data_IF_909693401476
#
_entry.id   IF_909693401476
#
_cell.length_a   1.000
_cell.length_b   1.000
_cell.length_c   1.000
_cell.angle_alpha   90.00
_cell.angle_beta   90.00
_cell.angle_gamma   90.00
#
_symmetry.space_group_name_H-M   'P 1'
#
loop_
_entity.id
_entity.type
_entity.pdbx_description
1 polymer ?
#
# COMPACT_ATOMS: atom_id res chain seq x y z
N UNK A 1 12.40 29.67 -21.91
CA UNK A 1 13.91 28.76 -21.86
C UNK A 1 14.12 28.16 -23.28
N UNK A 2 13.44 28.80 -24.29
CA UNK A 2 13.72 27.92 -26.29
C UNK A 2 15.69 28.02 -25.96
N UNK A 3 16.29 28.41 -26.04
CA UNK A 3 17.82 28.33 -25.73
C UNK A 3 17.99 26.62 -25.65
N UNK A 4 17.79 26.69 -23.80
CA UNK A 4 17.86 25.84 -23.01
C UNK A 4 17.28 23.91 -24.03
N UNK A 5 16.46 24.20 -24.24
CA UNK A 5 15.36 23.67 -25.24
C UNK A 5 16.11 23.07 -26.65
N UNK A 6 16.60 24.21 -27.14
CA UNK A 6 17.28 23.66 -28.43
C UNK A 6 18.67 22.85 -28.24
N UNK A 7 19.29 23.53 -27.13
CA UNK A 7 20.19 22.96 -26.72
C UNK A 7 20.78 21.24 -26.32
N UNK A 8 19.39 21.39 -25.85
CA UNK A 8 19.16 19.85 -24.96
C UNK A 8 18.61 18.92 -26.64
N UNK A 9 18.21 19.22 -27.27
CA UNK A 9 17.93 18.65 -29.10
C UNK A 9 18.88 18.58 -29.65
N UNK A 10 20.08 19.40 -30.06
CA UNK A 10 21.09 19.18 -30.20
C UNK A 10 21.84 17.85 -29.65
N UNK A 11 22.15 17.70 -28.69
CA UNK A 11 22.57 16.68 -27.32
C UNK A 11 21.89 15.23 -27.63
N UNK A 12 20.76 15.24 -28.42
CA UNK A 12 19.62 13.92 -28.31
C UNK A 12 20.20 12.64 -28.52
N UNK A 13 21.15 12.54 -29.10
CA UNK A 13 21.98 11.26 -28.90
C UNK A 13 22.53 10.49 -27.69
N UNK A 14 23.07 11.46 -26.85
CA UNK A 14 22.89 11.52 -25.23
C UNK A 14 21.68 11.38 -24.35
N UNK A 15 20.76 12.02 -24.86
CA UNK A 15 19.69 12.04 -24.04
C UNK A 15 19.20 10.38 -23.83
N UNK A 16 18.80 9.88 -22.52
CA UNK A 16 17.65 8.74 -22.34
C UNK A 16 16.38 9.03 -23.15
N UNK A 17 15.83 7.84 -22.81
CA UNK A 17 14.84 7.68 -23.56
C UNK A 17 13.39 8.71 -22.51
N UNK A 18 13.28 8.37 -21.38
CA UNK A 18 12.67 9.40 -20.66
C UNK A 18 12.94 11.14 -21.07
N UNK A 19 14.05 11.47 -21.09
CA UNK A 19 14.51 13.13 -21.22
C UNK A 19 14.06 13.49 -22.68
N UNK A 20 14.27 12.41 -23.69
CA UNK A 20 13.61 12.49 -25.10
C UNK A 20 12.34 12.63 -25.17
N UNK A 21 11.08 12.19 -24.42
CA UNK A 21 9.93 12.21 -24.46
C UNK A 21 9.86 13.18 -23.65
N UNK A 22 10.76 14.06 -22.76
CA UNK A 22 10.11 15.42 -21.49
C UNK A 22 10.36 16.35 -22.03
N UNK A 23 11.65 16.04 -23.25
CA UNK A 23 12.09 17.30 -24.43
C UNK A 23 11.06 17.20 -24.96
N UNK A 24 10.18 16.65 -25.45
CA UNK A 24 9.54 16.35 -26.79
C UNK A 24 8.12 17.28 -26.07
N UNK A 25 7.39 16.85 -24.99
CA UNK A 25 6.48 17.21 -23.89
C UNK A 25 6.74 18.75 -24.31
N UNK A 26 7.80 19.46 -23.49
CA UNK A 26 8.31 20.66 -23.90
C UNK A 26 8.20 21.66 -25.14
N UNK A 27 8.62 21.12 -25.90
CA UNK A 27 8.22 21.48 -27.93
C UNK A 27 6.76 21.69 -27.41
N UNK A 28 5.65 20.07 -27.27
CA UNK A 28 4.87 20.25 -27.80
C UNK A 28 3.76 21.63 -27.14
N UNK A 29 4.20 21.74 -25.52
CA UNK A 29 3.60 22.83 -24.60
C UNK A 29 3.94 24.28 -25.17
N UNK A 30 5.15 24.74 -26.10
CA UNK A 30 5.22 25.70 -26.65
C UNK A 30 4.89 25.60 -27.87
N UNK A 31 4.00 24.85 -28.25
CA UNK A 31 3.17 25.07 -29.94
C UNK A 31 4.32 24.20 -31.04
N UNK A 32 5.55 23.70 -30.54
CA UNK A 32 6.87 23.24 -31.65
C UNK A 32 6.56 21.79 -31.62
N UNK A 33 5.21 22.04 -32.31
CA UNK A 33 5.12 20.21 -32.64
C UNK A 33 5.83 19.42 -33.85
N UNK A 34 6.43 20.08 -34.63
CA UNK A 34 7.49 19.01 -35.43
C UNK A 34 8.37 18.69 -34.86
N UNK A 35 9.22 19.41 -34.02
CA UNK A 35 10.44 19.50 -33.21
C UNK A 35 9.86 18.29 -32.09
N UNK A 36 8.65 18.52 -31.72
CA UNK A 36 8.62 17.36 -30.72
C UNK A 36 8.58 15.67 -31.22
N UNK A 37 8.17 15.96 -32.69
CA UNK A 37 7.73 15.01 -33.53
C UNK A 37 9.03 14.50 -33.92
N UNK A 38 9.81 14.84 -34.60
CA UNK A 38 11.46 14.86 -34.76
C UNK A 38 12.20 14.05 -33.34
N UNK A 39 12.18 14.60 -32.18
CA UNK A 39 13.30 13.94 -31.23
C UNK A 39 12.06 12.71 -30.69
N UNK A 40 11.13 12.11 -31.27
CA UNK A 40 10.91 11.27 -30.73
C UNK A 40 9.97 9.88 -31.83
N UNK A 41 10.40 10.86 -32.71
CA UNK A 41 10.24 9.78 -34.17
C UNK A 41 10.04 8.26 -33.84
N UNK A 42 11.38 7.67 -33.45
CA UNK A 42 12.01 6.47 -33.48
C UNK A 42 11.75 5.92 -32.22
N UNK A 43 11.24 6.30 -31.23
CA UNK A 43 11.18 6.43 -29.78
C UNK A 43 10.31 5.41 -29.52
N UNK A 44 10.91 4.21 -28.45
CA UNK A 44 9.84 3.33 -28.23
C UNK A 44 9.06 4.41 -26.94
N UNK A 45 8.01 3.55 -26.51
CA UNK A 45 7.19 3.89 -25.84
C UNK A 45 7.33 3.08 -24.65
N UNK A 46 7.97 1.61 -24.27
CA UNK A 46 8.68 0.87 -23.27
C UNK A 46 9.31 0.77 -22.90
N UNK A 47 9.56 1.33 -21.78
CA UNK A 47 10.52 1.29 -20.50
C UNK A 47 11.15 0.40 -20.10
N UNK A 48 12.40 -0.15 -20.17
CA UNK A 48 13.10 -1.25 -19.68
C UNK A 48 13.18 -0.77 -18.15
N UNK A 49 12.73 -2.27 -17.38
CA UNK A 49 12.96 -2.29 -16.08
C UNK A 49 14.65 -1.51 -15.55
N UNK A 50 14.46 -0.45 -14.23
CA UNK A 50 16.00 0.09 -13.95
C UNK A 50 17.17 -1.41 -13.72
N UNK A 51 18.15 -1.85 -13.66
CA UNK A 51 18.87 -2.48 -13.22
C UNK A 51 19.51 -2.42 -11.45
N UNK A 52 19.31 -3.10 -11.02
CA UNK A 52 20.05 -2.21 -9.79
C UNK A 52 21.17 -2.50 -9.09
N UNK A 53 21.71 -3.04 -10.83
CA UNK A 53 23.84 -2.82 -10.43
C UNK A 53 24.00 -1.26 -10.54
N UNK A 54 22.97 -0.11 -11.33
CA UNK A 54 22.98 0.93 -11.96
C UNK A 54 23.99 2.03 -11.31
N UNK A 55 23.75 1.69 -9.91
CA UNK A 55 24.26 2.75 -8.70
C UNK A 55 23.98 3.59 -8.66
N UNK A 56 22.45 4.22 -9.29
CA UNK A 56 21.98 5.53 -9.26
C UNK A 56 21.20 5.90 -8.36
N UNK A 57 21.31 6.59 -7.23
CA UNK A 57 19.95 6.89 -6.44
C UNK A 57 19.00 7.57 -6.82
N UNK A 58 18.63 7.04 -7.96
CA UNK A 58 17.46 7.88 -9.22
C UNK A 58 16.41 7.88 -8.45
N UNK A 59 15.23 8.02 -7.64
CA UNK A 59 13.74 7.76 -7.36
C UNK A 59 13.40 7.82 -8.83
N UNK A 60 13.88 7.85 -9.72
CA UNK A 60 12.94 6.98 -11.09
C UNK A 60 12.35 5.67 -10.97
N UNK A 61 11.30 5.50 -11.73
CA UNK A 61 10.88 3.85 -12.42
C UNK A 61 10.07 3.74 -13.65
N UNK A 62 10.51 2.36 -14.16
CA UNK A 62 9.55 2.37 -15.37
C UNK A 62 8.25 3.19 -15.19
N UNK A 63 7.59 2.50 -14.38
CA UNK A 63 6.28 3.17 -13.97
C UNK A 63 5.88 4.32 -14.21
N UNK A 64 6.78 5.09 -12.95
CA UNK A 64 6.87 6.91 -13.63
C UNK A 64 7.65 7.42 -15.50
N UNK A 65 8.21 6.56 -15.44
CA UNK A 65 8.64 7.11 -16.98
C UNK A 65 7.80 6.75 -18.03
N UNK A 66 7.06 5.89 -17.87
CA UNK A 66 5.92 5.17 -18.91
C UNK A 66 4.57 6.38 -18.90
N UNK A 67 4.20 6.88 -17.39
CA UNK A 67 3.03 7.70 -17.39
C UNK A 67 3.55 8.98 -17.66
N UNK A 68 5.16 9.27 -17.86
CA UNK A 68 5.61 10.29 -18.50
C UNK A 68 5.28 10.54 -19.80
N UNK A 69 5.13 9.67 -20.58
CA UNK A 69 5.41 9.18 -22.17
C UNK A 69 3.56 9.14 -22.33
N UNK A 70 3.25 8.90 -21.64
CA UNK A 70 1.38 8.82 -21.54
C UNK A 70 1.37 9.95 -22.22
N UNK A 71 1.81 10.62 -20.70
CA UNK A 71 1.11 12.55 -20.73
C UNK A 71 1.91 13.54 -21.59
N UNK A 72 3.16 13.11 -22.70
CA UNK A 72 3.43 13.67 -23.69
C UNK A 72 2.61 13.46 -24.66
N UNK A 73 2.34 11.60 -25.03
CA UNK A 73 1.56 11.54 -26.33
C UNK A 73 0.16 12.22 -26.05
N UNK A 74 -0.41 12.74 -24.90
CA UNK A 74 -1.75 13.56 -24.57
C UNK A 74 -1.53 14.47 -25.49
N UNK A 75 -0.13 15.51 -24.82
CA UNK A 75 0.02 17.09 -25.04
C UNK A 75 0.53 16.71 -26.54
N UNK A 76 1.49 16.06 -27.51
CA UNK A 76 1.18 15.66 -28.90
C UNK A 76 -0.19 15.59 -30.03
N UNK A 77 -0.80 15.21 -28.86
CA UNK A 77 -2.09 14.71 -29.54
C UNK A 77 -2.33 13.29 -30.08
N UNK A 78 -1.77 12.26 -29.47
CA UNK A 78 -1.05 11.60 -30.39
C UNK A 78 -1.81 10.37 -29.88
N UNK A 79 -3.58 10.40 -30.50
CA UNK A 79 -4.50 9.68 -29.25
C UNK A 79 -4.24 8.14 -28.90
N UNK A 80 -4.13 7.55 -30.17
CA UNK A 80 -4.03 6.36 -30.61
C UNK A 80 -2.87 5.58 -29.57
N UNK A 81 -1.87 5.96 -29.72
CA UNK A 81 -0.47 5.88 -28.67
C UNK A 81 -0.89 6.21 -27.36
N UNK A 82 -1.43 7.27 -26.94
CA UNK A 82 -1.65 7.74 -25.81
C UNK A 82 -2.30 6.46 -25.64
N UNK A 83 -4.14 5.98 -26.04
CA UNK A 83 -5.13 4.94 -25.65
C UNK A 83 -3.88 3.42 -25.22
N UNK A 84 -3.24 3.36 -26.19
CA UNK A 84 -1.86 1.87 -25.72
C UNK A 84 -1.62 1.89 -24.11
N UNK A 85 -0.95 3.45 -24.07
CA UNK A 85 0.04 3.26 -23.43
C UNK A 85 -0.92 3.44 -21.66
N UNK A 86 -2.07 3.70 -21.80
CA UNK A 86 -2.82 4.24 -20.36
C UNK A 86 -3.31 3.23 -20.19
N UNK A 87 -3.55 1.67 -21.09
CA UNK A 87 -3.56 0.40 -20.99
C UNK A 87 -2.57 -0.02 -19.89
N UNK A 88 -1.25 0.53 -19.94
CA UNK A 88 -0.48 -0.47 -19.80
C UNK A 88 -0.47 0.39 -18.54
N UNK A 89 -0.03 1.51 -18.21
CA UNK A 89 -0.31 2.81 -17.35
C UNK A 89 -1.59 1.91 -15.77
N UNK A 90 -2.50 1.89 -16.63
CA UNK A 90 -3.72 1.51 -15.73
C UNK A 90 -3.48 0.14 -14.64
N UNK A 91 -2.96 -0.92 -16.02
CA UNK A 91 -2.46 -1.96 -15.59
C UNK A 91 -1.92 -2.44 -14.45
N UNK A 92 -0.18 -1.32 -14.61
CA UNK A 92 0.19 -1.06 -13.68
C UNK A 92 -0.48 -0.54 -12.46
N UNK A 93 -1.04 -0.06 -12.50
CA UNK A 93 -2.03 0.98 -11.07
C UNK A 93 -2.49 0.08 -10.55
N UNK A 94 -3.05 -0.93 -11.42
CA UNK A 94 -3.80 -2.44 -10.66
C UNK A 94 -3.11 -3.86 -9.51
N UNK A 95 -1.88 -3.11 -9.75
CA UNK A 95 -1.00 -4.21 -9.20
C UNK A 95 -1.10 -3.98 -7.57
N UNK A 96 -0.84 -4.99 -6.77
CA UNK A 96 -1.10 -5.08 -5.58
C UNK A 96 0.91 -4.55 -4.81
N UNK A 97 1.56 -4.47 -5.62
CA UNK A 97 3.01 -3.49 -5.49
C UNK A 97 3.15 -2.85 -4.72
N UNK A 98 4.14 -2.28 -4.20
CA UNK A 98 4.67 -0.75 -3.46
C UNK A 98 5.04 0.05 -4.80
N UNK A 99 4.29 1.11 -4.66
CA UNK A 99 4.97 2.27 -5.38
C UNK A 99 5.46 3.54 -4.87
N UNK A 100 6.48 4.34 -5.44
CA UNK A 100 6.90 5.28 -5.00
C UNK A 100 6.23 6.49 -5.17
N UNK A 101 5.95 7.43 -4.25
CA UNK A 101 5.37 8.67 -4.38
C UNK A 101 5.10 9.21 -5.78
N UNK A 102 6.64 9.40 -6.27
CA UNK A 102 6.80 9.76 -7.90
C UNK A 102 5.85 9.04 -8.73
N UNK A 103 6.34 7.65 -8.92
CA UNK A 103 4.96 6.51 -9.67
C UNK A 103 3.48 7.34 -9.68
N UNK A 104 3.25 6.72 -8.18
CA UNK A 104 1.32 7.03 -8.28
C UNK A 104 1.48 8.56 -8.91
N UNK A 105 2.31 9.70 -8.12
CA UNK A 105 1.75 10.79 -8.72
C UNK A 105 1.73 11.17 -10.25
N UNK A 106 2.85 10.21 -11.03
CA UNK A 106 2.99 10.84 -12.36
C UNK A 106 1.95 10.38 -13.31
N UNK A 107 1.32 8.81 -12.36
CA UNK A 107 0.39 7.61 -13.22
C UNK A 107 -0.44 8.18 -12.98
N UNK A 108 -0.52 8.95 -11.84
CA UNK A 108 -2.49 9.86 -11.80
C UNK A 108 -2.43 10.72 -12.56
N UNK A 109 -1.45 11.85 -12.63
CA UNK A 109 -1.65 13.02 -13.30
C UNK A 109 -1.96 12.70 -14.69
N UNK A 110 -1.25 11.77 -15.66
CA UNK A 110 -1.14 11.32 -16.78
C UNK A 110 -2.73 10.69 -17.00
N UNK A 111 -3.08 10.01 -16.01
CA UNK A 111 -4.51 9.61 -16.16
C UNK A 111 -5.61 10.61 -16.10
N UNK A 112 -5.03 11.49 -14.89
CA UNK A 112 -6.23 12.72 -14.84
C UNK A 112 -6.54 13.15 -16.36
N UNK A 113 -5.25 13.62 -17.07
CA UNK A 113 -5.20 14.17 -18.46
C UNK A 113 -5.70 13.52 -19.34
N UNK A 114 -6.24 12.12 -19.61
CA UNK A 114 -6.84 11.14 -20.59
C UNK A 114 -7.98 10.98 -19.85
N UNK A 115 -8.45 11.24 -18.88
CA UNK A 115 -10.33 11.54 -18.23
C UNK A 115 -10.43 12.41 -19.33
N UNK A 116 -10.06 14.18 -18.78
CA UNK A 116 -9.97 15.12 -19.21
C UNK A 116 -10.47 15.10 -20.62
N UNK A 117 -9.45 14.64 -20.96
CA UNK A 117 -9.48 14.63 -22.73
C UNK A 117 -10.86 13.73 -23.09
N UNK A 118 -10.96 12.72 -22.31
CA UNK A 118 -11.72 11.58 -22.62
C UNK A 118 -13.23 12.10 -22.43
N UNK A 119 -13.29 12.80 -21.18
CA UNK A 119 -14.90 13.21 -20.48
C UNK A 119 -15.24 13.97 -21.70
N UNK A 120 -16.39 13.63 -22.10
CA UNK A 120 -17.99 14.76 -22.44
C UNK A 120 -18.24 14.95 -20.85
N UNK A 121 -19.43 16.14 -21.28
CA UNK A 121 -20.06 16.77 -20.13
C UNK A 121 -20.74 15.67 -19.06
N UNK A 122 -20.31 15.41 -17.44
CA UNK A 122 -21.31 14.65 -16.97
C UNK A 122 -22.71 15.38 -17.20
N UNK A 123 -23.83 14.12 -17.66
CA UNK A 123 -25.05 14.41 -17.76
C UNK A 123 -25.81 13.53 -17.20
N UNK A 124 -26.65 13.44 -15.59
CA UNK A 124 -26.78 12.30 -15.17
C UNK A 124 -27.63 12.45 -13.98
N UNK A 125 -29.13 11.80 -14.23
CA UNK A 125 -30.09 11.64 -13.07
C UNK A 125 -29.74 10.88 -12.06
N UNK A 126 -30.02 10.94 -10.98
CA UNK A 126 -29.95 9.82 -9.72
C UNK A 126 -30.97 9.82 -8.15
N UNK A 127 -31.11 8.72 -7.77
CA UNK A 127 -31.74 8.32 -6.66
C UNK A 127 -31.07 8.35 -5.59
N UNK A 128 -31.28 8.46 -4.03
CA UNK A 128 -30.76 8.06 -3.14
C UNK A 128 -31.74 7.39 -2.18
N UNK A 129 -31.59 6.07 -2.23
CA UNK A 129 -33.34 5.35 -1.36
C UNK A 129 -34.33 5.69 -1.99
N UNK A 130 -34.96 5.44 -3.26
CA UNK A 130 -35.90 5.91 -3.88
C UNK A 130 -36.21 7.70 -4.09
N UNK A 131 -35.33 8.23 -3.59
CA UNK A 131 -35.17 9.75 -3.27
C UNK A 131 -35.16 10.60 -4.42
N UNK A 132 -35.40 11.44 -5.39
CA UNK A 132 -34.54 12.46 -6.47
C UNK A 132 -33.35 12.93 -5.90
N UNK A 133 -32.37 13.21 -6.30
CA UNK A 133 -31.70 13.89 -6.04
C UNK A 133 -31.03 15.02 -7.42
N UNK A 134 -31.07 16.31 -6.99
CA UNK A 134 -30.64 17.49 -8.29
C UNK A 134 -29.70 16.59 -9.32
N UNK A 135 -30.26 16.88 -10.77
CA UNK A 135 -29.19 16.08 -11.69
C UNK A 135 -28.34 17.12 -11.81
N UNK A 136 -27.03 16.35 -11.78
CA UNK A 136 -25.89 16.45 -12.47
C UNK A 136 -25.32 16.50 -13.80
N UNK A 137 -24.94 17.92 -13.70
CA UNK A 137 -24.52 18.85 -15.27
C UNK A 137 -22.98 19.15 -15.34
N UNK A 138 -22.13 18.65 -15.20
CA UNK A 138 -21.02 18.95 -15.32
C UNK A 138 -20.02 18.89 -16.35
N UNK A 139 -18.87 20.17 -16.91
CA UNK A 139 -17.58 19.77 -17.52
C UNK A 139 -16.48 19.18 -16.59
N UNK A 140 -16.56 18.78 -15.30
CA UNK A 140 -15.50 18.24 -15.02
C UNK A 140 -16.27 16.76 -14.99
N UNK A 141 -14.58 16.00 -15.37
CA UNK A 141 -14.50 14.57 -15.37
C UNK A 141 -15.16 13.90 -14.34
N UNK A 142 -14.98 14.21 -12.90
CA UNK A 142 -15.40 13.61 -11.60
C UNK A 142 -16.61 14.45 -11.29
N UNK A 143 -17.50 13.86 -10.13
CA UNK A 143 -18.28 14.14 -9.22
C UNK A 143 -18.50 13.13 -8.11
N UNK A 144 -18.07 13.52 -7.23
CA UNK A 144 -17.90 12.79 -5.83
C UNK A 144 -19.11 13.51 -5.05
N UNK A 145 -19.57 11.85 -4.28
CA UNK A 145 -20.66 12.88 -2.95
C UNK A 145 -20.48 11.66 -1.99
N UNK A 146 -21.00 12.26 -0.61
CA UNK A 146 -20.48 11.38 0.54
C UNK A 146 -22.24 11.13 0.75
N UNK A 147 -22.54 10.06 1.24
CA UNK A 147 -23.58 9.72 1.80
C UNK A 147 -23.85 9.15 2.69
N UNK A 148 -24.62 9.25 3.05
CA UNK A 148 -25.33 8.55 4.52
C UNK A 148 -25.86 7.36 4.51
N UNK A 149 -25.15 6.29 5.53
CA UNK A 149 -25.81 5.17 5.11
C UNK A 149 -27.27 4.92 6.01
N UNK A 150 -28.24 4.39 5.23
CA UNK A 150 -29.28 4.19 6.19
C UNK A 150 -29.06 2.55 6.66
N UNK A 151 -30.01 2.52 8.35
CA UNK A 151 -29.84 1.37 8.40
C UNK A 151 -30.78 0.43 7.37
N UNK A 152 -30.10 -0.68 7.51
CA UNK A 152 -30.87 -1.58 6.66
C UNK A 152 -30.96 -1.79 5.25
N UNK A 153 -29.42 -0.85 4.68
CA UNK A 153 -29.29 -1.02 3.46
C UNK A 153 -29.80 0.33 2.50
N UNK A 154 -29.73 0.19 1.35
CA UNK A 154 -30.44 0.86 0.22
C UNK A 154 -29.73 1.12 -0.98
N UNK A 155 -30.14 1.54 -2.16
CA UNK A 155 -30.14 1.67 -3.28
C UNK A 155 -29.84 3.27 -3.93
N UNK A 156 -28.97 2.94 -4.52
CA UNK A 156 -28.39 4.28 -5.41
C UNK A 156 -28.60 4.21 -6.89
N UNK A 157 -29.30 4.77 -7.84
CA UNK A 157 -30.08 4.46 -9.09
C UNK A 157 -29.34 5.48 -9.36
N UNK A 158 -28.88 5.31 -10.60
CA UNK A 158 -27.51 6.67 -11.58
C UNK A 158 -28.77 6.26 -13.16
N UNK A 159 -28.77 7.15 -13.79
CA UNK A 159 -29.12 7.07 -15.20
C UNK A 159 -28.13 8.10 -16.02
N UNK A 160 -27.61 7.74 -16.52
CA UNK A 160 -26.69 8.31 -17.50
C UNK A 160 -27.66 9.15 -18.63
N UNK A 161 -27.42 10.62 -19.00
CA UNK A 161 -28.56 10.94 -19.96
C UNK A 161 -27.64 11.63 -21.29
N UNK A 162 -26.14 11.81 -20.68
CA UNK A 162 -25.25 11.92 -22.09
C UNK A 162 -24.97 10.92 -22.81
N UNK A 163 -24.08 10.84 -24.03
CA UNK A 163 -23.73 10.26 -25.08
C UNK A 163 -22.78 9.43 -25.00
N UNK A 164 -21.91 9.84 -23.73
CA UNK A 164 -20.16 8.92 -23.54
C UNK A 164 -20.75 7.83 -22.65
N UNK A 165 -19.64 7.01 -21.97
CA UNK A 165 -19.96 6.23 -20.95
C UNK A 165 -19.52 6.74 -19.67
N UNK A 166 -20.51 6.71 -18.58
CA UNK A 166 -20.48 7.05 -17.02
C UNK A 166 -20.40 5.66 -16.34
N UNK A 167 -19.02 5.73 -15.73
CA UNK A 167 -18.49 4.80 -14.82
C UNK A 167 -18.80 5.18 -13.35
N UNK A 168 -19.83 4.81 -12.84
CA UNK A 168 -20.32 4.70 -11.22
C UNK A 168 -19.63 3.72 -10.29
N UNK A 169 -18.96 3.87 -9.24
CA UNK A 169 -18.52 3.53 -8.18
C UNK A 169 -18.60 4.20 -6.63
N UNK A 170 -19.32 3.17 -6.27
CA UNK A 170 -20.10 2.95 -4.77
C UNK A 170 -19.01 2.48 -3.71
N UNK A 171 -18.42 3.36 -2.94
CA UNK A 171 -17.33 3.21 -1.99
C UNK A 171 -17.52 3.14 -0.21
N UNK A 172 -17.58 1.99 0.30
CA UNK A 172 -18.29 1.62 1.09
C UNK A 172 -17.18 1.61 2.16
N UNK A 173 -16.74 2.36 3.35
CA UNK A 173 -15.88 2.42 4.57
C UNK A 173 -16.74 1.86 5.54
N UNK A 174 -16.50 0.73 6.45
CA UNK A 174 -17.20 0.15 7.39
C UNK A 174 -16.28 0.23 8.80
N UNK A 175 -16.55 0.51 9.97
CA UNK A 175 -15.37 -0.21 10.65
C UNK A 175 -16.22 -1.43 11.40
N UNK A 176 -15.39 -2.70 11.81
CA UNK A 176 -16.33 -3.71 12.33
C UNK A 176 -15.82 -3.40 13.71
N UNK A 177 -17.22 -3.86 14.47
CA UNK A 177 -17.65 -3.43 15.92
C UNK A 177 -16.69 -4.68 16.14
N UNK A 178 -16.68 -5.46 16.09
CA UNK A 178 -15.56 -6.98 16.11
C UNK A 178 -14.68 -7.38 15.63
N UNK A 179 -13.35 -7.73 15.68
CA UNK A 179 -12.49 -8.50 14.89
C UNK A 179 -12.80 -9.71 14.31
N UNK A 180 -13.82 -10.05 13.33
CA UNK A 180 -14.16 -10.67 12.97
C UNK A 180 -13.17 -11.64 11.42
N UNK A 181 -12.26 -10.49 11.21
CA UNK A 181 -11.60 -10.95 10.13
C UNK A 181 -10.79 -12.75 10.24
N UNK A 182 -10.47 -13.19 8.99
CA UNK A 182 -10.23 -14.33 9.11
C UNK A 182 -8.56 -14.68 9.82
N UNK A 183 -7.39 -15.62 9.91
CA UNK A 183 -6.23 -15.42 9.73
C UNK A 183 -5.95 -15.17 8.31
N UNK A 184 -4.97 -14.45 7.82
CA UNK A 184 -4.44 -14.71 6.58
C UNK A 184 -2.64 -14.58 6.49
N UNK A 185 -1.69 -15.26 5.72
CA UNK A 185 -0.81 -15.91 5.26
C UNK A 185 -0.72 -15.50 4.00
N UNK A 186 0.07 -14.58 3.34
CA UNK A 186 0.55 -14.34 2.56
C UNK A 186 2.28 -13.90 1.82
N UNK A 187 2.74 -14.64 1.55
CA UNK A 187 4.40 -14.53 1.02
C UNK A 187 4.99 -14.70 3.09
N UNK A 188 4.17 -13.82 4.00
CA UNK A 188 4.62 -14.44 5.05
C UNK A 188 3.63 -15.37 6.13
N UNK A 189 4.02 -16.02 6.84
CA UNK A 189 3.33 -17.08 8.07
C UNK A 189 3.80 -16.44 9.39
N UNK A 190 2.47 -16.35 10.11
CA UNK A 190 2.67 -15.69 11.80
C UNK A 190 1.93 -16.67 12.40
N UNK A 191 2.86 -17.48 13.50
CA UNK A 191 2.65 -18.59 13.92
C UNK A 191 2.41 -17.88 15.81
N UNK A 192 1.30 -18.20 16.92
CA UNK A 192 1.79 -17.79 17.72
C UNK A 192 1.45 -18.92 18.94
N UNK A 193 2.36 -18.70 19.93
CA UNK A 193 2.03 -19.58 20.92
C UNK A 193 2.02 -19.20 22.46
N UNK A 194 1.66 -19.30 23.57
CA UNK A 194 1.16 -19.03 24.86
C UNK A 194 2.17 -20.21 25.75
N UNK A 195 2.71 -19.47 26.53
CA UNK A 195 3.45 -20.53 27.50
C UNK A 195 3.60 -19.94 28.87
N UNK A 196 3.53 -20.84 29.93
CA UNK A 196 4.34 -20.70 31.25
C UNK A 196 5.57 -20.21 31.09
N UNK A 197 5.97 -19.75 32.44
CA UNK A 197 8.00 -18.99 32.24
C UNK A 197 8.37 -20.48 31.89
N UNK A 198 8.00 -21.84 32.43
CA UNK A 198 8.55 -22.99 32.12
C UNK A 198 8.48 -23.62 30.59
N UNK A 199 7.86 -22.48 29.91
CA UNK A 199 7.94 -23.10 28.29
C UNK A 199 6.81 -24.74 28.25
N UNK A 200 5.69 -24.16 29.34
CA UNK A 200 4.35 -25.48 28.67
C UNK A 200 3.48 -24.63 28.26
N UNK A 201 2.49 -25.08 27.12
CA UNK A 201 1.71 -24.59 26.73
C UNK A 201 0.58 -24.20 27.45
N UNK A 202 0.18 -22.91 27.03
CA UNK A 202 -1.04 -22.72 28.11
C UNK A 202 -2.04 -21.73 27.00
N UNK A 203 -3.47 -21.97 27.35
CA UNK A 203 -4.40 -21.15 26.97
C UNK A 203 -4.94 -19.76 26.88
N UNK A 204 -5.02 -18.98 26.39
CA UNK A 204 -5.13 -17.68 26.47
C UNK A 204 -6.61 -17.64 27.15
N UNK A 205 -7.86 -18.24 27.28
CA UNK A 205 -8.92 -18.34 27.62
C UNK A 205 -9.05 -18.77 29.16
N UNK A 206 -8.04 -19.44 29.63
CA UNK A 206 -7.80 -19.73 31.09
C UNK A 206 -6.36 -19.76 31.66
N UNK A 207 -6.34 -18.31 32.19
CA UNK A 207 -5.31 -18.12 32.52
C UNK A 207 -6.03 -17.47 33.88
N UNK A 208 -4.93 -17.51 35.38
CA UNK A 208 -5.00 -17.07 36.70
C UNK A 208 -4.46 -15.68 37.08
N UNK A 209 -5.18 -15.14 37.30
CA UNK A 209 -4.82 -13.52 37.93
C UNK A 209 -3.54 -13.31 38.66
N UNK A 210 -2.53 -12.47 38.02
CA UNK A 210 -1.32 -12.42 38.58
C UNK A 210 -0.42 -13.24 38.24
N UNK A 211 -0.56 -14.11 37.26
CA UNK A 211 0.17 -15.27 36.22
C UNK A 211 1.04 -14.55 35.22
N UNK A 212 2.17 -14.88 35.40
CA UNK A 212 3.22 -14.26 34.60
C UNK A 212 3.42 -15.49 33.36
N UNK A 213 3.38 -14.96 32.38
CA UNK A 213 3.46 -15.99 30.93
C UNK A 213 4.25 -14.98 29.50
N UNK A 214 4.57 -15.95 28.66
CA UNK A 214 4.86 -16.06 27.73
C UNK A 214 4.27 -15.81 26.09
N UNK A 215 4.23 -15.16 25.27
CA UNK A 215 3.85 -14.48 23.91
C UNK A 215 4.94 -15.04 23.08
N UNK A 216 5.31 -16.27 22.28
CA UNK A 216 6.14 -16.69 21.56
C UNK A 216 5.57 -16.61 20.22
N UNK A 217 6.05 -15.38 19.36
CA UNK A 217 5.30 -15.02 17.88
C UNK A 217 6.64 -15.56 17.12
N UNK A 218 5.92 -16.43 15.85
CA UNK A 218 7.45 -16.83 14.76
C UNK A 218 6.69 -16.43 13.64
N UNK A 219 7.86 -15.65 12.97
CA UNK A 219 7.19 -14.91 11.90
C UNK A 219 8.06 -15.57 10.48
N UNK A 220 7.69 -16.67 9.69
CA UNK A 220 8.18 -17.15 8.53
C UNK A 220 8.11 -16.16 7.02
N UNK A 221 9.06 -16.08 6.33
CA UNK A 221 9.22 -15.84 5.07
C UNK A 221 8.86 -17.43 4.07
N UNK A 222 7.78 -17.41 3.73
CA UNK A 222 7.21 -18.57 2.51
C UNK A 222 7.58 -18.15 1.29
N UNK A 223 7.73 -17.04 0.55
CA UNK A 223 7.35 -16.48 -0.73
C UNK A 223 8.45 -17.75 -1.40
N UNK A 224 9.59 -18.37 -1.13
CA UNK A 224 10.17 -19.10 -1.88
C UNK A 224 11.14 -18.30 -3.23
N UNK A 225 10.64 -16.75 -2.96
CA UNK A 225 11.72 -16.19 -4.30
C UNK A 225 12.21 -14.55 -3.68
N UNK A 226 11.58 -14.10 -2.95
CA UNK A 226 11.90 -12.54 -2.11
C UNK A 226 12.36 -12.90 -0.83
N UNK A 227 13.16 -12.14 -0.95
CA UNK A 227 13.73 -11.00 0.69
C UNK A 227 13.11 -10.22 1.17
N UNK A 228 12.48 -9.79 1.92
CA UNK A 228 11.16 -8.70 3.12
C UNK A 228 12.54 -8.22 3.81
N UNK A 229 12.16 -6.69 3.37
CA UNK A 229 13.23 -6.01 4.72
C UNK A 229 11.75 -4.99 4.83
N UNK A 230 12.50 -4.41 6.37
CA UNK A 230 10.99 -3.08 6.71
C UNK A 230 9.97 -4.00 7.13
N UNK A 231 9.62 -5.19 7.72
CA UNK A 231 9.04 -5.67 8.34
C UNK A 231 8.21 -5.23 9.46
N UNK A 232 7.02 -4.94 9.63
CA UNK A 232 6.77 -4.82 10.96
C UNK A 232 5.39 -5.68 11.49
N UNK A 233 6.30 -6.07 12.62
CA UNK A 233 4.92 -6.68 13.89
C UNK A 233 4.52 -5.90 14.78
N UNK A 234 2.66 -6.28 14.50
CA UNK A 234 2.20 -5.41 15.38
C UNK A 234 1.86 -6.76 17.01
N UNK A 235 2.19 -6.65 18.06
CA UNK A 235 1.33 -7.15 18.66
C UNK A 235 0.80 -6.48 19.66
N UNK A 236 -0.53 -6.24 19.65
CA UNK A 236 -1.15 -5.49 20.56
C UNK A 236 -1.91 -6.40 21.50
N UNK A 237 -1.87 -6.35 22.73
CA UNK A 237 -2.30 -7.47 24.32
C UNK A 237 -3.94 -6.82 24.49
N UNK A 238 -4.45 -8.13 24.86
CA UNK A 238 -5.69 -7.38 25.65
C UNK A 238 -5.78 -6.82 26.66
N UNK A 239 -6.58 -5.54 27.28
CA UNK A 239 -7.01 -4.82 28.00
C UNK A 239 -6.14 -5.47 29.69
N UNK A 240 -6.62 -6.91 29.63
CA UNK A 240 -6.78 -7.32 30.97
C UNK A 240 -5.15 -8.24 31.37
N UNK A 241 -4.21 -7.84 30.41
CA UNK A 241 -2.62 -7.98 30.49
C UNK A 241 -2.36 -7.01 30.70
N UNK A 242 -0.69 -7.17 31.15
CA UNK A 242 0.50 -6.02 31.50
C UNK A 242 1.16 -6.43 30.28
N UNK A 243 2.35 -5.59 29.92
CA UNK A 243 3.86 -6.47 29.24
C UNK A 243 4.56 -5.44 30.52
N UNK A 244 5.67 -6.91 30.60
CA UNK A 244 6.48 -6.70 30.90
C UNK A 244 8.16 -5.93 30.38
N UNK A 245 8.02 -4.87 30.63
CA UNK A 245 9.13 -4.30 30.50
C UNK A 245 10.58 -4.70 30.73
N UNK A 246 11.35 -5.61 30.08
CA UNK A 246 12.90 -6.34 30.68
C UNK A 246 13.76 -4.63 30.24
N UNK A 247 13.52 -3.77 29.47
CA UNK A 247 14.35 -3.04 29.51
C UNK A 247 14.53 -1.74 30.59
N UNK A 248 13.53 -2.16 31.80
CA UNK A 248 13.69 -1.39 32.65
C UNK A 248 14.54 -1.53 33.91
N UNK A 249 15.08 -3.09 33.32
CA UNK A 249 15.60 -3.99 34.72
C UNK A 249 16.70 -4.88 34.27
N UNK A 250 16.95 -4.82 32.84
CA UNK A 250 18.73 -5.55 32.51
C UNK A 250 19.76 -4.50 31.74
N UNK A 251 20.65 -4.62 31.67
CA UNK A 251 21.73 -3.68 30.46
C UNK A 251 20.87 -4.19 29.32
N UNK A 252 21.23 -2.78 28.55
CA UNK A 252 21.03 -2.67 26.88
C UNK A 252 21.25 -3.66 26.39
N UNK A 253 22.65 -4.00 26.68
CA UNK A 253 23.69 -4.96 25.80
C UNK A 253 23.66 -6.18 25.83
N UNK A 254 22.75 -6.56 26.54
CA UNK A 254 21.86 -8.03 26.67
C UNK A 254 20.62 -8.35 26.47
N UNK A 255 19.94 -7.56 25.87
CA UNK A 255 19.03 -7.70 25.23
C UNK A 255 18.67 -8.08 23.40
N UNK A 256 20.34 -7.85 23.09
CA UNK A 256 20.42 -8.00 21.69
C UNK A 256 21.33 -9.49 21.65
N UNK A 257 20.47 -10.40 22.04
CA UNK A 257 21.16 -11.92 22.18
C UNK A 257 21.92 -12.20 20.99
N UNK A 258 23.06 -12.87 20.45
CA UNK A 258 23.55 -13.29 19.31
C UNK A 258 22.68 -14.35 18.74
N UNK A 259 21.62 -14.48 18.61
CA UNK A 259 20.57 -15.74 18.02
C UNK A 259 20.33 -15.21 17.06
N UNK A 260 20.78 -15.41 15.41
CA UNK A 260 20.60 -14.54 14.48
C UNK A 260 18.63 -14.75 14.36
N UNK A 261 18.29 -15.74 14.90
CA UNK A 261 16.59 -15.75 14.37
C UNK A 261 15.67 -15.26 15.77
N UNK A 262 16.76 -14.43 16.92
CA UNK A 262 15.67 -13.25 17.55
C UNK A 262 16.11 -11.86 17.25
N UNK A 263 17.29 -11.32 16.56
CA UNK A 263 17.88 -10.32 16.11
C UNK A 263 16.49 -8.89 15.34
N UNK A 264 16.15 -8.25 15.70
CA UNK A 264 15.41 -6.84 15.02
C UNK A 264 16.16 -5.42 14.63
N UNK A 265 15.67 -5.11 13.73
CA UNK A 265 16.36 -3.10 13.89
C UNK A 265 15.49 -2.50 15.09
N UNK A 266 14.46 -2.45 15.08
CA UNK A 266 14.09 -1.52 15.97
C UNK A 266 12.76 -2.50 16.98
N UNK A 267 12.72 -1.79 17.89
CA UNK A 267 11.68 -2.00 19.09
C UNK A 267 10.72 -1.47 20.12
N UNK A 268 9.70 -1.07 19.81
CA UNK A 268 8.98 -0.45 20.46
C UNK A 268 7.75 -1.04 21.40
N UNK A 269 8.15 -0.75 23.12
CA UNK A 269 7.55 -1.44 23.85
C UNK A 269 6.64 -0.10 24.90
N UNK A 270 5.04 -0.66 24.54
CA UNK A 270 4.03 0.68 24.93
C UNK A 270 3.26 -0.37 25.61
N UNK A 271 1.93 0.22 26.52
CA UNK A 271 1.59 -0.15 27.55
C UNK A 271 0.15 -1.02 26.98
N UNK A 272 0.20 -0.84 25.93
CA UNK A 272 -1.06 -1.62 25.15
C UNK A 272 -0.54 -2.19 23.88
N UNK A 273 0.92 -2.58 23.65
CA UNK A 273 1.51 -3.22 22.35
C UNK A 273 2.93 -3.55 22.13
N UNK A 274 3.26 -4.09 21.46
CA UNK A 274 5.18 -3.98 21.24
C UNK A 274 4.78 -4.27 19.75
N UNK A 275 5.83 -3.55 19.08
CA UNK A 275 5.97 -3.01 17.69
C UNK A 275 7.49 -3.19 17.72
N UNK A 276 7.29 -4.64 16.36
CA UNK A 276 8.68 -5.10 16.29
C UNK A 276 9.40 -4.78 14.79
N UNK A 277 10.65 -4.10 14.88
CA UNK A 277 10.85 -3.82 13.19
C UNK A 277 12.24 -4.99 12.48
N UNK A 278 11.83 -5.77 11.48
CA UNK A 278 13.23 -6.84 11.38
C UNK A 278 13.02 -6.95 9.77
N UNK A 279 14.18 -7.30 9.63
CA UNK A 279 14.50 -7.72 7.70
C UNK A 279 14.22 -9.57 8.35
N UNK A 280 13.73 -10.17 6.81
CA UNK A 280 13.88 -11.83 7.02
C UNK A 280 13.94 -12.38 5.10
N UNK A 281 15.03 -12.70 5.05
CA UNK A 281 15.61 -13.75 4.02
C UNK A 281 14.50 -14.53 3.66
N UNK A 282 14.35 -14.58 2.25
CA UNK A 282 13.60 -15.76 1.84
C UNK A 282 13.40 -17.54 2.88
N UNK A 283 12.69 -18.14 2.72
CA UNK A 283 12.69 -19.04 3.94
C UNK A 283 13.60 -18.98 5.32
N UNK A 284 13.59 -17.84 5.73
CA UNK A 284 13.92 -17.61 7.23
C UNK A 284 12.63 -17.41 7.42
N UNK A 285 13.00 -17.83 9.58
CA UNK A 285 12.02 -17.77 10.39
C UNK A 285 12.57 -16.54 11.44
N UNK A 286 12.19 -15.97 11.52
CA UNK A 286 11.92 -15.60 13.23
C UNK A 286 11.16 -15.36 14.30
N UNK A 287 11.55 -15.40 15.60
CA UNK A 287 10.87 -15.76 16.85
C UNK A 287 11.19 -14.58 17.91
N UNK A 288 9.73 -14.05 18.59
CA UNK A 288 10.04 -12.73 19.18
C UNK A 288 9.52 -13.18 20.24
N UNK A 289 9.48 -13.19 21.60
CA UNK A 289 9.51 -13.59 22.42
C UNK A 289 8.96 -11.98 23.83
N UNK A 290 7.50 -11.60 23.99
CA UNK A 290 6.85 -10.98 25.09
C UNK A 290 6.52 -11.57 26.47
N UNK A 291 6.98 -11.25 27.20
CA UNK A 291 6.83 -11.60 28.68
C UNK A 291 5.61 -10.89 29.33
N UNK A 292 4.37 -11.04 29.60
CA UNK A 292 3.03 -11.07 29.99
C UNK A 292 2.92 -11.19 31.52
N UNK A 293 2.09 -10.56 32.18
CA UNK A 293 1.23 -10.82 32.99
C UNK A 293 -0.20 -10.66 32.69
N UNK A 294 -0.93 -11.49 33.38
CA UNK A 294 -2.68 -11.53 33.72
C UNK A 294 -2.87 -10.94 34.95
N UNK A 295 -3.15 -9.34 34.30
CA UNK A 295 -3.36 -8.45 35.63
C UNK A 295 -4.52 -8.20 36.46
N UNK A 296 -5.54 -8.00 35.13
CA UNK A 296 -7.02 -7.53 35.34
C UNK A 296 -8.41 -9.16 35.52
N UNK A 297 -8.81 -9.64 36.15
CA UNK A 297 -9.91 -10.63 36.13
C UNK A 297 -10.91 -10.66 35.51
N UNK A 298 -11.53 -10.84 34.37
CA UNK A 298 -12.62 -10.49 33.07
C UNK A 298 -12.50 -11.30 31.58
N UNK A 299 -13.14 -11.01 31.00
CA UNK A 299 -12.99 -11.43 29.75
C UNK A 299 -12.64 -10.18 28.82
N UNK A 300 -11.76 -10.35 27.88
CA UNK A 300 -11.04 -9.35 27.31
C UNK A 300 -10.91 -10.01 25.89
N UNK A 301 -10.98 -8.98 24.73
CA UNK A 301 -10.98 -9.46 23.27
C UNK A 301 -9.52 -9.81 23.36
N UNK A 302 -9.27 -10.80 22.61
CA UNK A 302 -7.55 -10.97 22.07
C UNK A 302 -7.49 -10.93 20.76
N UNK A 303 -6.42 -9.20 20.40
CA UNK A 303 -6.71 -8.37 18.97
C UNK A 303 -5.70 -9.40 18.22
N UNK A 304 -5.93 -10.05 17.51
CA UNK A 304 -5.42 -10.37 15.92
C UNK A 304 -3.69 -9.57 16.14
N UNK A 305 -2.80 -10.42 16.07
CA UNK A 305 -1.50 -9.97 15.81
C UNK A 305 -1.40 -9.79 14.40
N UNK A 306 -0.63 -9.00 14.08
CA UNK A 306 -0.01 -8.40 12.68
C UNK A 306 0.83 -8.59 12.05
N UNK A 307 1.60 -9.12 11.02
CA UNK A 307 2.92 -8.68 10.08
C UNK A 307 2.57 -8.29 8.90
N UNK A 308 3.55 -7.24 8.41
CA UNK A 308 3.41 -6.68 6.84
C UNK A 308 4.99 -6.20 6.84
N UNK A 309 5.38 -6.65 5.69
CA UNK A 309 6.45 -5.60 4.84
C UNK A 309 5.92 -4.26 4.48
N UNK A 310 6.41 -3.14 5.16
CA UNK A 310 6.04 -2.16 5.00
C UNK A 310 5.85 -1.25 3.23
N UNK A 311 6.89 -1.75 2.69
CA UNK A 311 7.02 -1.08 1.19
C UNK A 311 6.33 -2.65 0.13
N UNK A 312 5.55 -3.73 0.53
CA UNK A 312 5.39 -4.67 -0.46
C UNK A 312 3.58 -5.24 0.15
N UNK A 313 2.69 -4.59 -0.19
CA UNK A 313 1.56 -5.22 0.13
C UNK A 313 1.35 -6.52 -0.29
N UNK A 314 2.36 -7.23 -0.76
CA UNK A 314 2.05 -8.49 -0.92
C UNK A 314 2.76 -9.98 -0.03
N UNK A 315 2.94 -9.23 0.93
CA UNK A 315 3.78 -9.51 2.19
C UNK A 315 3.18 -9.45 3.31
N UNK A 316 2.25 -10.08 3.70
CA UNK A 316 1.44 -9.86 5.23
C UNK A 316 1.13 -11.16 5.88
N UNK A 317 1.15 -11.02 6.78
CA UNK A 317 0.01 -12.35 7.86
C UNK A 317 -0.64 -11.81 9.05
N UNK A 318 -1.51 -12.68 9.33
CA UNK A 318 -2.35 -12.04 10.50
C UNK A 318 -3.22 -13.48 11.31
N UNK A 319 -2.96 -13.22 12.41
CA UNK A 319 -3.56 -14.23 13.24
C UNK A 319 -5.11 -14.04 13.26
N UNK A 320 -6.03 -15.04 13.67
CA UNK A 320 -7.29 -14.88 13.76
C UNK A 320 -7.43 -14.03 15.43
N UNK A 321 -8.26 -12.71 15.59
CA UNK A 321 -8.65 -12.46 16.69
C UNK A 321 -9.44 -13.11 17.72
N UNK A 322 -9.08 -13.85 19.19
CA UNK A 322 -9.90 -14.44 20.08
C UNK A 322 -10.44 -13.80 21.57
N UNK A 323 -10.72 -14.42 22.15
CA UNK A 323 -11.12 -14.21 23.47
C UNK A 323 -9.60 -14.42 24.34
N UNK A 324 -9.48 -13.88 25.92
CA UNK A 324 -8.54 -13.47 26.68
C UNK A 324 -9.92 -13.93 28.24
N UNK A 325 -9.20 -14.56 28.55
CA UNK A 325 -9.75 -14.86 30.38
C UNK A 325 -9.16 -14.87 31.19
N UNK A 326 -9.39 -14.13 31.82
CA UNK A 326 -8.49 -13.97 33.46
C UNK A 326 -9.63 -14.34 34.22
N UNK A 327 -8.84 -15.40 34.95
CA UNK A 327 -9.92 -16.11 36.73
C UNK A 327 -8.89 -15.71 37.53
N UNK A 328 -10.07 -15.11 38.49
CA UNK A 328 -9.28 -15.06 39.85
C UNK A 328 -8.65 -16.27 40.80
#
# INVERSE_FOLDING_TARGET
>A
EHGAMNRMKEMQQDLSLQAKWRLAAAYALNGKTKAANELVFNAKTTVEPYSPSAGSYVYGSYDRDEAMILETLLLMGREREAFTQAQKVSKNLSREDWFSTQSTAFALMAMGRLAEKLSGTLDFTWTIYGKQQPAVKSAKAVFEKALSVAPGGGSVTVKNNGKGALNVDLITKTQLLNDTLPALSNNLRLDVKYTDMNGTAIAPEALKQGSDFMAVVTVANISGTTDYSDIALTHIIPSGWEIYNERMTTDPEKANSADSNNSYSYRDIRDDRVLTYFNLKRGQYKTFTVRLQATYAGTFVLPAIQCEAMYDAGAQARTRAGKAIVER
#
